data_IF_522187137209
#
_entry.id   IF_522187137209
#
_cell.length_a   1.000
_cell.length_b   1.000
_cell.length_c   1.000
_cell.angle_alpha   90.00
_cell.angle_beta   90.00
_cell.angle_gamma   90.00
#
_symmetry.space_group_name_H-M   'P 1'
#
loop_
_entity.id
_entity.type
_entity.pdbx_description
1 polymer ?
#
# COMPACT_ATOMS: atom_id res chain seq x y z
N UNK A 1 -9.26 -16.34 1.97
CA UNK A 1 -7.82 -16.47 3.00
C UNK A 1 -7.45 -17.44 3.73
N UNK A 2 -7.11 -17.96 4.41
CA UNK A 2 -7.11 -18.58 6.02
C UNK A 2 -7.30 -17.75 6.83
N UNK A 3 -7.68 -18.30 7.86
CA UNK A 3 -7.76 -17.63 9.16
C UNK A 3 -6.93 -16.42 9.59
N UNK A 4 -5.77 -17.13 9.95
CA UNK A 4 -4.14 -16.33 10.08
C UNK A 4 -4.21 -15.02 8.96
N UNK A 5 -4.53 -15.01 7.97
CA UNK A 5 -4.59 -14.12 6.86
C UNK A 5 -5.18 -13.22 6.74
N UNK A 6 -6.59 -13.40 7.33
CA UNK A 6 -7.69 -12.83 7.17
C UNK A 6 -7.89 -11.75 8.20
N UNK A 7 -7.26 -12.61 9.56
CA UNK A 7 -7.14 -11.54 10.94
C UNK A 7 -6.37 -10.61 10.86
N UNK A 8 -4.97 -10.91 9.86
CA UNK A 8 -3.97 -9.85 10.07
C UNK A 8 -4.58 -8.73 8.74
N UNK A 9 -5.08 -9.12 7.98
CA UNK A 9 -6.00 -8.08 6.99
C UNK A 9 -7.11 -7.59 8.06
N UNK A 10 -7.83 -8.07 8.16
CA UNK A 10 -8.87 -7.27 9.14
C UNK A 10 -8.01 -6.08 10.68
N UNK A 11 -6.91 -6.54 10.70
CA UNK A 11 -6.32 -5.81 12.05
C UNK A 11 -6.07 -4.52 10.98
N UNK A 12 -4.94 -4.58 9.85
CA UNK A 12 -4.64 -4.00 8.99
C UNK A 12 -5.61 -2.99 8.48
N UNK A 13 -6.69 -2.97 7.79
CA UNK A 13 -7.73 -2.19 7.68
C UNK A 13 -8.25 -1.05 8.95
N UNK A 14 -8.04 -2.10 10.01
CA UNK A 14 -8.72 -1.34 11.68
C UNK A 14 -7.21 0.17 11.61
N UNK A 15 -6.20 -0.47 11.80
CA UNK A 15 -5.32 0.12 11.84
C UNK A 15 -5.04 1.61 11.18
N UNK A 16 -5.07 1.65 9.89
CA UNK A 16 -5.33 2.24 9.01
C UNK A 16 -6.65 3.37 8.71
N UNK A 17 -7.53 2.99 9.49
CA UNK A 17 -9.23 3.21 9.09
C UNK A 17 -9.31 3.14 8.15
N UNK A 18 -8.95 2.25 7.27
CA UNK A 18 -9.71 1.92 5.88
C UNK A 18 -10.85 1.23 5.63
N UNK A 19 -11.88 1.55 5.20
CA UNK A 19 -13.57 1.09 5.08
C UNK A 19 -13.18 0.14 3.92
N UNK A 20 -13.10 -1.11 4.26
CA UNK A 20 -13.46 -2.04 3.45
C UNK A 20 -14.78 -2.27 1.93
N UNK A 21 -14.03 -2.51 1.41
CA UNK A 21 -14.49 -2.50 0.10
C UNK A 21 -14.99 -3.55 -0.85
N UNK A 22 -13.86 -4.61 -0.87
CA UNK A 22 -13.99 -6.30 -1.18
C UNK A 22 -13.03 -6.61 -0.58
N UNK A 23 -12.74 -7.93 -0.12
CA UNK A 23 -11.92 -8.79 0.12
C UNK A 23 -10.45 -8.95 -0.56
N UNK A 24 -11.06 -8.70 -2.25
CA UNK A 24 -10.03 -8.90 -3.12
C UNK A 24 -9.22 -7.06 -2.98
N UNK A 25 -9.30 -6.06 -2.83
CA UNK A 25 -8.94 -5.12 -2.90
C UNK A 25 -8.81 -4.72 -1.67
N UNK A 26 -8.85 -4.79 -0.60
CA UNK A 26 -8.62 -4.62 0.33
C UNK A 26 -7.13 -5.84 0.88
N UNK A 27 -7.12 -7.23 0.37
CA UNK A 27 -5.76 -7.56 0.41
C UNK A 27 -5.10 -7.24 -0.64
N UNK A 28 -5.27 -7.04 -1.57
CA UNK A 28 -4.23 -6.35 -2.70
C UNK A 28 -3.22 -4.77 -2.17
N UNK A 29 -4.43 -3.95 -1.16
CA UNK A 29 -3.84 -2.87 -0.38
C UNK A 29 -2.90 -3.61 0.65
N UNK A 30 -3.44 -4.95 1.31
CA UNK A 30 -2.76 -5.05 2.59
C UNK A 30 -1.43 -6.02 1.73
N UNK A 31 -1.41 -6.63 0.96
CA UNK A 31 0.27 -6.84 0.37
C UNK A 31 0.91 -5.97 -0.30
N UNK A 32 0.34 -4.67 -0.97
CA UNK A 32 0.96 -3.32 -0.86
C UNK A 32 2.16 -2.77 -0.32
N UNK A 33 0.99 -2.97 1.30
CA UNK A 33 1.85 -2.20 2.27
C UNK A 33 2.91 -3.03 2.95
N UNK A 34 2.43 -4.34 2.84
CA UNK A 34 3.41 -5.24 3.13
C UNK A 34 5.04 -5.67 3.00
N UNK A 35 4.78 -5.01 1.12
CA UNK A 35 6.42 -5.40 0.77
C UNK A 35 6.71 -4.21 0.70
N UNK A 36 6.19 -2.84 1.06
CA UNK A 36 6.76 -1.73 0.86
C UNK A 36 7.19 -1.14 2.16
N UNK A 37 6.41 -1.31 3.09
CA UNK A 37 6.86 -1.36 4.61
C UNK A 37 8.39 -2.27 5.40
N UNK A 38 8.66 -3.30 4.01
CA UNK A 38 9.99 -4.12 4.52
C UNK A 38 11.01 -3.28 3.60
N UNK A 39 11.02 -2.23 2.99
CA UNK A 39 11.59 -1.41 2.00
C UNK A 39 11.72 0.01 1.98
N UNK A 40 10.85 0.81 3.13
CA UNK A 40 10.43 1.94 3.15
C UNK A 40 9.79 1.54 4.86
N UNK A 41 10.95 2.37 5.57
CA UNK A 41 10.70 2.41 6.89
C UNK A 41 9.83 3.12 7.51
N UNK A 42 10.28 4.52 6.85
CA UNK A 42 8.69 5.55 7.09
C UNK A 42 7.13 5.97 6.65
N UNK A 43 6.89 6.43 7.11
CA UNK A 43 5.26 6.45 6.55
C UNK A 43 5.11 6.45 5.44
N UNK A 44 4.09 6.57 5.15
CA UNK A 44 3.18 6.61 3.64
C UNK A 44 1.86 6.02 3.14
N UNK A 45 1.16 6.84 2.43
CA UNK A 45 -0.41 6.83 2.64
C UNK A 45 -0.63 5.27 1.33
N UNK A 46 -1.37 4.81 1.61
CA UNK A 46 -1.23 3.39 0.71
C UNK A 46 -2.59 3.48 -0.49
N UNK A 47 -2.96 4.27 -0.04
CA UNK A 47 -4.04 4.85 -1.41
C UNK A 47 -3.29 5.43 -2.35
N UNK A 48 -1.83 5.98 -2.54
CA UNK A 48 -1.21 6.43 -2.87
C UNK A 48 -0.51 5.17 -4.17
N UNK A 49 -0.32 4.09 -3.68
CA UNK A 49 0.43 3.54 -4.07
C UNK A 49 -0.61 2.18 -4.88
N UNK A 50 -1.57 2.30 -4.39
CA UNK A 50 -2.77 1.33 -4.76
C UNK A 50 -3.58 1.86 -6.27
N UNK A 51 -2.87 0.51 -7.18
CA UNK A 51 -3.95 1.28 -8.78
C UNK A 51 -5.51 1.16 -8.64
N UNK A 52 -6.44 0.15 -7.50
CA UNK A 52 -7.69 0.38 -7.38
C UNK A 52 -7.81 -0.85 -8.07
N UNK A 53 -9.14 -0.69 -9.19
CA UNK A 53 -9.99 -1.27 -10.44
C UNK A 53 -9.16 -1.81 -11.36
N UNK A 54 -7.99 -1.87 -11.61
CA UNK A 54 -6.63 -1.94 -12.66
C UNK A 54 -6.77 -3.11 -13.52
N UNK A 55 -6.48 -2.96 -14.46
CA UNK A 55 -5.40 -4.55 -14.91
C UNK A 55 -4.31 -4.48 -15.07
N UNK A 56 -3.75 -5.56 -14.42
CA UNK A 56 -2.25 -6.07 -14.09
C UNK A 56 -1.05 -5.60 -13.53
N UNK A 57 -1.77 -4.44 -12.37
CA UNK A 57 -0.42 -3.96 -11.40
C UNK A 57 -1.62 -3.79 -10.50
N UNK A 58 -1.10 -3.97 -9.01
CA UNK A 58 -2.43 -3.67 -7.93
C UNK A 58 -2.14 -2.74 -7.31
N UNK A 59 -0.64 -2.28 -7.58
CA UNK A 59 0.27 -1.19 -6.90
C UNK A 59 1.51 -1.01 -7.40
N UNK A 60 1.66 0.56 -7.20
CA UNK A 60 3.68 0.71 -7.81
C UNK A 60 3.82 2.34 -6.72
N UNK A 61 4.73 1.79 -6.41
CA UNK A 61 5.91 3.00 -5.66
C UNK A 61 6.73 2.89 -5.84
N UNK A 62 7.43 4.56 -6.22
CA UNK A 62 8.68 4.83 -6.32
C UNK A 62 9.65 5.51 -5.29
N UNK A 63 10.49 4.74 -4.69
CA UNK A 63 11.57 5.17 -3.35
C UNK A 63 12.92 5.85 -4.51
N UNK A 64 13.32 6.65 -4.26
CA UNK A 64 14.56 7.31 -4.76
C UNK A 64 15.17 7.76 -3.16
N UNK A 65 16.66 7.61 -2.39
CA UNK A 65 16.91 8.10 -1.37
C UNK A 65 16.25 8.44 -0.51
N UNK A 66 16.04 6.99 -0.11
CA UNK A 66 14.96 6.78 1.15
C UNK A 66 13.56 8.29 1.28
N UNK A 67 12.82 7.98 0.30
CA UNK A 67 11.65 8.82 0.08
C UNK A 67 10.83 8.54 -0.73
N UNK A 68 9.89 8.25 -0.25
CA UNK A 68 8.93 7.91 -1.47
C UNK A 68 8.21 8.95 -2.63
N UNK A 69 8.48 8.85 -3.67
CA UNK A 69 7.33 9.88 -4.57
C UNK A 69 6.25 9.87 -5.00
N UNK A 70 5.60 10.57 -4.92
CA UNK A 70 3.96 10.60 -5.88
C UNK A 70 4.34 11.28 -6.85
N UNK A 71 5.04 12.33 -6.88
CA UNK A 71 5.09 13.54 -8.36
C UNK A 71 6.43 13.46 -8.74
N UNK A 72 6.74 14.05 -10.24
CA UNK A 72 7.97 14.55 -10.52
C UNK A 72 8.86 15.39 -9.84
N UNK A 73 7.67 16.89 -9.07
CA UNK A 73 8.40 17.16 -8.50
C UNK A 73 9.08 17.35 -7.52
N UNK A 74 8.99 16.48 -6.29
CA UNK A 74 9.33 15.83 -5.81
C UNK A 74 10.78 15.23 -5.93
N UNK A 75 11.57 14.82 -7.09
CA UNK A 75 12.85 14.35 -7.92
C UNK A 75 13.29 16.00 -7.66
N UNK A 76 12.94 16.77 -8.12
CA UNK A 76 13.67 18.42 -7.85
C UNK A 76 14.46 18.67 -6.74
N UNK A 77 14.14 18.46 -5.66
CA UNK A 77 14.53 19.00 -4.27
C UNK A 77 14.83 17.92 -3.53
N UNK A 78 15.51 16.69 -4.31
CA UNK A 78 15.76 15.56 -4.04
C UNK A 78 17.35 15.47 -3.99
#
# INVERSE_FOLDING_TARGET
MDRITKSLLENFLKQFEIESKSEALDFEKFCNYSVLKNEFNNEFEIDNISTGEAQGIDGLGIIVNNQFINTTKEIEDI
#
